data_IF_139387526682
#
_entry.id   IF_139387526682
#
_cell.length_a   1.000
_cell.length_b   1.000
_cell.length_c   1.000
_cell.angle_alpha   90.00
_cell.angle_beta   90.00
_cell.angle_gamma   90.00
#
_symmetry.space_group_name_H-M   'P 1'
#
loop_
_entity.id
_entity.type
_entity.pdbx_description
1 polymer ?
#
# COMPACT_ATOMS: atom_id res chain seq x y z
N UNK A 1 0.08 -6.54 -15.97
CA UNK A 1 1.25 -5.44 -16.06
C UNK A 1 0.64 -4.42 -16.29
N UNK A 2 0.04 -4.19 -17.99
CA UNK A 2 -0.36 -3.13 -18.00
C UNK A 2 -1.58 -2.13 -17.88
N UNK A 3 -2.69 -2.97 -17.53
CA UNK A 3 -3.99 -2.55 -16.41
C UNK A 3 -3.30 -1.81 -15.15
N UNK A 4 -2.24 -2.88 -14.38
CA UNK A 4 -1.61 -2.47 -13.10
C UNK A 4 -1.14 -1.08 -13.06
N UNK A 5 -0.30 -0.72 -14.32
CA UNK A 5 0.57 0.45 -14.50
C UNK A 5 -0.78 1.43 -14.54
N UNK A 6 -1.57 1.22 -15.52
CA UNK A 6 -2.89 2.06 -16.30
C UNK A 6 -3.51 2.77 -14.74
N UNK A 7 -3.50 1.74 -13.85
CA UNK A 7 -3.91 2.30 -12.32
C UNK A 7 -3.33 3.11 -11.42
N UNK A 8 -1.91 2.54 -11.57
CA UNK A 8 -0.64 3.28 -10.88
C UNK A 8 -1.22 4.84 -11.30
N UNK A 9 -0.75 5.20 -13.16
CA UNK A 9 -0.70 6.69 -13.98
C UNK A 9 -2.12 7.59 -13.46
N UNK A 10 -3.27 6.20 -13.27
CA UNK A 10 -4.92 6.96 -13.15
C UNK A 10 -4.84 8.01 -12.04
N UNK A 11 -3.77 7.49 -10.73
CA UNK A 11 -3.90 8.31 -9.61
C UNK A 11 -3.15 9.51 -9.43
N UNK A 12 -2.38 9.76 -10.86
CA UNK A 12 -1.90 11.44 -11.18
C UNK A 12 -2.40 12.06 -11.78
N UNK A 13 -3.55 11.29 -12.23
CA UNK A 13 -4.68 12.02 -13.49
C UNK A 13 -5.50 13.51 -12.31
N UNK A 14 -4.92 14.88 -12.93
CA UNK A 14 -5.13 16.28 -12.64
C UNK A 14 -4.08 16.50 -11.22
N UNK A 15 -3.35 15.95 -10.78
CA UNK A 15 -2.18 16.01 -9.66
C UNK A 15 -0.99 17.23 -10.26
N UNK A 16 -1.40 18.45 -8.92
CA UNK A 16 -0.57 19.42 -9.30
C UNK A 16 1.04 19.32 -9.41
N UNK A 17 1.46 19.73 -9.78
CA UNK A 17 2.76 19.30 -9.53
C UNK A 17 3.55 19.37 -8.31
N UNK A 18 3.18 20.65 -7.38
CA UNK A 18 3.80 20.98 -6.07
C UNK A 18 3.46 19.58 -5.06
N UNK A 19 1.97 18.57 -5.43
CA UNK A 19 1.76 17.78 -4.63
C UNK A 19 1.94 16.26 -4.82
N UNK A 20 3.01 16.40 -6.70
CA UNK A 20 3.83 15.37 -7.11
C UNK A 20 4.72 15.17 -5.43
N UNK A 21 5.63 16.09 -5.67
CA UNK A 21 7.31 16.18 -5.17
C UNK A 21 6.86 16.64 -3.44
N UNK A 22 5.45 17.34 -2.68
CA UNK A 22 5.22 17.15 -1.66
C UNK A 22 5.40 16.30 -0.30
N UNK A 23 5.95 16.29 0.52
CA UNK A 23 5.54 15.44 1.73
C UNK A 23 4.37 15.31 2.31
N UNK A 24 3.37 14.67 2.20
CA UNK A 24 1.84 14.69 3.60
C UNK A 24 2.55 15.19 4.83
N UNK A 25 3.19 13.98 4.89
CA UNK A 25 3.22 13.90 6.27
C UNK A 25 4.76 12.98 6.31
N UNK A 26 6.06 13.31 7.43
CA UNK A 26 7.13 12.60 7.71
C UNK A 26 7.18 11.27 7.51
N UNK A 27 6.23 10.55 7.99
CA UNK A 27 6.43 8.98 7.61
C UNK A 27 5.88 8.45 6.32
N UNK A 28 5.69 9.83 5.49
CA UNK A 28 5.44 9.16 4.06
C UNK A 28 6.44 9.79 3.11
N UNK A 29 6.36 8.90 2.03
CA UNK A 29 7.28 9.52 0.80
C UNK A 29 6.40 10.55 0.03
N UNK A 30 7.01 11.24 -1.29
CA UNK A 30 5.67 12.38 -1.61
C UNK A 30 5.40 10.96 -2.39
N UNK A 31 3.94 11.10 -3.69
CA UNK A 31 3.65 10.36 -4.34
C UNK A 31 4.61 10.29 -5.56
N UNK A 32 5.04 11.23 -5.32
CA UNK A 32 6.32 10.54 -7.08
C UNK A 32 7.37 10.17 -6.81
N UNK A 33 7.77 10.19 -5.52
CA UNK A 33 8.66 9.11 -5.19
C UNK A 33 8.51 7.34 -5.76
N UNK A 34 7.07 7.17 -4.76
CA UNK A 34 6.49 5.93 -5.18
C UNK A 34 6.17 5.56 -6.72
N UNK A 35 5.78 6.82 -7.21
CA UNK A 35 5.68 6.20 -9.05
C UNK A 35 7.38 5.99 -9.51
N UNK A 36 8.26 6.73 -9.17
CA UNK A 36 9.26 6.36 -9.16
C UNK A 36 10.36 4.58 -8.39
N UNK A 37 9.85 4.98 -7.57
CA UNK A 37 10.09 3.43 -6.82
C UNK A 37 9.59 1.84 -7.76
N UNK A 38 8.17 2.48 -7.86
CA UNK A 38 7.65 1.00 -8.81
C UNK A 38 8.91 1.19 -9.73
N UNK A 39 8.65 1.74 -10.64
CA UNK A 39 9.82 1.81 -12.33
C UNK A 39 11.40 0.61 -11.40
N UNK A 40 11.79 1.79 -10.22
CA UNK A 40 13.05 1.24 -9.79
C UNK A 40 12.62 -0.09 -9.73
N UNK A 41 12.29 -0.96 -8.63
CA UNK A 41 12.02 -1.99 -8.25
C UNK A 41 11.53 -3.02 -9.53
N UNK A 42 10.76 -3.01 -10.39
CA UNK A 42 10.59 -3.46 -12.15
C UNK A 42 11.65 -3.37 -12.68
N UNK A 43 12.65 -2.62 -12.66
CA UNK A 43 13.99 -2.51 -13.24
C UNK A 43 14.97 -3.44 -12.62
N UNK A 44 14.97 -2.87 -11.22
CA UNK A 44 16.07 -3.96 -10.21
C UNK A 44 15.67 -5.51 -10.79
N UNK A 45 14.48 -5.76 -10.19
CA UNK A 45 14.24 -7.21 -10.45
C UNK A 45 14.32 -7.86 -11.54
N UNK A 46 13.81 -7.45 -12.72
CA UNK A 46 13.51 -8.16 -13.99
C UNK A 46 14.39 -7.71 -14.96
N UNK A 47 15.37 -6.67 -14.98
CA UNK A 47 16.01 -6.45 -16.22
C UNK A 47 17.23 -6.45 -15.68
N UNK A 48 17.54 -5.81 -14.61
CA UNK A 48 18.94 -6.34 -13.62
C UNK A 48 18.96 -7.71 -13.19
N UNK A 49 18.33 -8.26 -12.56
CA UNK A 49 18.43 -9.43 -11.72
C UNK A 49 18.08 -10.60 -12.84
N UNK A 50 17.02 -10.62 -13.55
CA UNK A 50 16.77 -12.48 -14.69
C UNK A 50 17.06 -11.57 -16.08
N UNK A 51 17.04 -10.33 -16.75
CA UNK A 51 17.86 -9.92 -17.66
C UNK A 51 19.19 -9.94 -17.76
N UNK A 52 20.00 -9.48 -16.69
CA UNK A 52 21.29 -9.09 -16.54
C UNK A 52 21.78 -7.63 -17.13
N UNK A 53 21.06 -6.98 -17.40
CA UNK A 53 21.16 -5.80 -17.64
C UNK A 53 21.63 -4.89 -17.13
N UNK A 54 22.48 -3.61 -17.24
CA UNK A 54 22.99 -2.58 -16.59
C UNK A 54 21.78 -1.59 -16.31
N UNK A 55 21.67 -1.09 -15.18
CA UNK A 55 20.87 -0.21 -14.53
C UNK A 55 20.58 0.80 -15.68
N UNK A 56 19.46 1.23 -15.90
CA UNK A 56 19.33 2.39 -16.74
C UNK A 56 19.84 3.77 -16.42
N UNK A 57 19.57 3.79 -15.44
CA UNK A 57 19.66 5.25 -14.46
C UNK A 57 20.42 4.56 -13.68
N UNK A 58 21.56 4.71 -13.13
CA UNK A 58 22.64 4.42 -11.96
C UNK A 58 22.46 5.22 -10.78
N UNK A 59 22.13 6.40 -10.78
CA UNK A 59 21.85 7.73 -9.67
C UNK A 59 20.67 7.18 -9.11
N UNK A 60 19.60 6.85 -10.00
CA UNK A 60 18.02 6.53 -9.41
C UNK A 60 17.99 5.24 -8.34
N UNK A 61 19.30 4.70 -8.14
CA UNK A 61 19.57 3.43 -7.40
C UNK A 61 18.73 4.64 -5.99
N UNK A 62 19.85 6.04 -5.68
CA UNK A 62 19.69 6.82 -4.84
C UNK A 62 18.53 7.38 -4.37
N UNK A 63 17.74 7.70 -5.73
CA UNK A 63 16.69 8.24 -5.50
C UNK A 63 15.70 7.64 -5.15
N UNK A 64 15.48 6.43 -5.80
CA UNK A 64 14.37 5.66 -5.56
C UNK A 64 14.42 4.40 -5.06
N UNK A 65 15.47 3.66 -4.11
CA UNK A 65 15.72 2.75 -3.41
C UNK A 65 15.30 2.97 -2.11
N UNK A 66 14.48 2.21 -1.71
CA UNK A 66 13.94 2.40 -0.12
C UNK A 66 15.14 2.53 0.72
N UNK A 67 16.06 2.55 0.45
CA UNK A 67 17.29 2.62 1.40
C UNK A 67 18.52 3.60 1.09
N UNK A 68 17.84 4.10 -0.22
CA UNK A 68 18.79 5.13 -0.61
C UNK A 68 19.10 6.65 -0.08
N UNK A 69 17.89 7.49 -0.23
CA UNK A 69 17.99 8.93 0.84
C UNK A 69 16.96 7.99 1.68
N UNK A 70 16.87 9.29 2.81
CA UNK A 70 16.17 9.59 4.27
C UNK A 70 15.02 10.21 3.46
N UNK A 71 14.00 10.09 4.09
CA UNK A 71 12.81 10.02 3.78
C UNK A 71 12.18 11.85 3.73
N UNK A 72 12.68 12.84 4.56
CA UNK A 72 12.96 14.08 4.69
C UNK A 72 13.70 14.59 3.50
N UNK A 73 14.41 14.08 2.70
CA UNK A 73 15.31 13.90 1.66
C UNK A 73 14.24 13.96 0.08
N UNK A 74 13.68 12.65 0.19
CA UNK A 74 12.70 12.15 -1.15
C UNK A 74 11.68 13.55 -1.50
N UNK A 75 12.03 15.13 -1.53
CA UNK A 75 11.23 15.65 -2.03
C UNK A 75 11.89 16.67 -2.99
N UNK A 76 13.37 16.04 -3.41
CA UNK A 76 13.93 16.57 -4.46
C UNK A 76 14.07 15.54 -5.69
N UNK A 77 12.99 15.16 -6.64
CA UNK A 77 12.50 14.27 -7.20
C UNK A 77 12.51 15.59 -8.99
N UNK A 78 12.97 14.78 -9.72
CA UNK A 78 12.16 14.76 -11.13
C UNK A 78 10.96 15.09 -11.63
N UNK A 79 10.97 15.60 -13.07
CA UNK A 79 9.15 16.05 -13.19
C UNK A 79 8.56 15.18 -12.51
N UNK A 80 7.08 15.16 -13.40
CA UNK A 80 6.23 13.77 -13.80
C UNK A 80 6.59 12.97 -14.90
N UNK A 81 6.79 14.15 -15.79
CA UNK A 81 7.19 14.27 -16.74
C UNK A 81 8.16 13.00 -17.48
N UNK A 82 9.28 13.29 -16.41
CA UNK A 82 10.90 12.55 -16.76
C UNK A 82 10.81 10.73 -16.09
N UNK A 83 10.13 10.99 -14.75
CA UNK A 83 9.12 9.84 -14.42
C UNK A 83 8.40 9.17 -15.16
N UNK A 84 7.42 9.79 -15.67
CA UNK A 84 6.90 8.57 -16.29
C UNK A 84 7.40 8.35 -17.78
N UNK A 85 8.28 8.96 -18.37
CA UNK A 85 8.95 8.06 -19.49
C UNK A 85 9.99 7.05 -19.06
N UNK A 86 10.75 7.37 -17.83
CA UNK A 86 11.44 6.45 -16.67
C UNK A 86 10.72 5.28 -17.02
N UNK A 87 9.19 5.22 -16.31
CA UNK A 87 8.28 4.00 -16.48
C UNK A 87 8.12 2.93 -17.70
N UNK A 88 7.59 4.24 -18.60
CA UNK A 88 7.75 4.07 -19.98
C UNK A 88 9.10 2.72 -20.62
N UNK A 89 9.67 3.52 -20.80
CA UNK A 89 11.51 2.58 -20.81
C UNK A 89 11.81 1.33 -20.40
N UNK A 90 11.42 1.53 -18.78
CA UNK A 90 11.33 0.18 -18.07
C UNK A 90 10.08 -0.59 -18.66
N UNK A 91 9.23 -0.65 -19.04
CA UNK A 91 8.19 -1.01 -18.94
C UNK A 91 8.22 -1.47 -20.75
N UNK A 92 8.59 -0.85 -21.54
CA UNK A 92 9.46 -1.89 -22.56
C UNK A 92 10.20 -2.52 -22.52
N UNK A 93 11.23 -2.34 -22.13
CA UNK A 93 12.66 -3.45 -22.08
C UNK A 93 11.83 -4.35 -21.30
N UNK A 94 11.06 -4.40 -19.95
CA UNK A 94 10.43 -5.66 -19.36
C UNK A 94 9.83 -6.41 -20.94
N UNK A 95 9.03 -5.61 -21.22
CA UNK A 95 7.86 -6.43 -22.35
C UNK A 95 8.55 -6.65 -23.37
N UNK A 96 9.93 -6.81 -23.48
CA UNK A 96 11.21 -6.99 -24.74
C UNK A 96 11.72 -8.08 -24.10
N UNK A 97 12.07 -8.44 -22.33
CA UNK A 97 12.25 -9.47 -21.96
C UNK A 97 11.49 -10.34 -21.76
N UNK A 98 9.97 -10.14 -21.70
CA UNK A 98 9.35 -10.91 -21.19
C UNK A 98 9.02 -11.87 -22.77
N UNK A 99 8.93 -11.46 -23.90
CA UNK A 99 9.53 -12.55 -24.80
C UNK A 99 10.12 -13.90 -24.80
N UNK A 100 11.49 -13.91 -23.68
CA UNK A 100 12.29 -14.64 -24.18
C UNK A 100 12.18 -15.19 -22.02
N UNK A 101 11.31 -14.28 -21.89
CA UNK A 101 11.50 -14.84 -20.04
C UNK A 101 10.96 -16.21 -20.06
N UNK A 102 11.90 -17.12 -18.89
CA UNK A 102 11.39 -18.60 -18.49
C UNK A 102 10.49 -18.30 -17.47
N UNK A 103 8.91 -17.91 -17.96
CA UNK A 103 8.29 -17.37 -16.93
C UNK A 103 7.75 -18.50 -15.79
N UNK A 104 7.81 -19.32 -16.02
CA UNK A 104 7.42 -20.65 -15.36
C UNK A 104 8.48 -20.92 -14.05
N UNK A 105 9.48 -20.09 -14.33
CA UNK A 105 10.53 -20.50 -12.96
C UNK A 105 11.00 -19.58 -12.78
N UNK A 106 10.35 -18.21 -13.50
CA UNK A 106 10.14 -16.86 -12.90
C UNK A 106 8.66 -16.26 -12.03
N UNK A 107 7.67 -17.28 -12.02
CA UNK A 107 6.53 -16.44 -11.61
C UNK A 107 6.48 -16.13 -10.75
N UNK A 108 6.28 -16.43 -9.54
CA UNK A 108 6.39 -15.79 -8.40
C UNK A 108 6.90 -14.19 -8.42
N UNK A 109 8.07 -13.83 -8.96
CA UNK A 109 8.68 -12.21 -8.92
C UNK A 109 7.58 -11.82 -9.68
N UNK A 110 7.33 -12.18 -10.85
CA UNK A 110 6.50 -11.27 -11.76
C UNK A 110 4.76 -11.11 -10.84
N UNK A 111 4.34 -12.30 -9.96
CA UNK A 111 3.38 -11.58 -9.37
C UNK A 111 3.67 -10.92 -8.12
N UNK A 112 4.64 -10.93 -7.76
CA UNK A 112 5.37 -10.44 -6.43
C UNK A 112 5.35 -8.89 -6.86
N UNK A 113 5.92 -8.39 -8.41
CA UNK A 113 5.82 -7.07 -8.66
C UNK A 113 4.69 -6.34 -9.00
N UNK A 114 3.69 -7.26 -9.31
CA UNK A 114 2.09 -6.74 -9.52
C UNK A 114 1.43 -6.16 -8.48
N UNK A 115 1.69 -7.03 -7.03
CA UNK A 115 1.71 -6.65 -5.80
C UNK A 115 2.28 -5.67 -5.23
N UNK A 116 3.43 -5.68 -5.41
CA UNK A 116 4.43 -4.52 -4.98
C UNK A 116 3.46 -3.00 -5.80
N UNK A 117 3.33 -2.97 -6.74
CA UNK A 117 2.69 -1.62 -7.44
C UNK A 117 1.55 -1.82 -6.93
N UNK A 118 0.61 -2.60 -6.64
CA UNK A 118 -0.80 -2.28 -6.01
C UNK A 118 -0.38 -1.87 -4.82
N UNK A 119 0.45 -2.42 -3.83
CA UNK A 119 0.62 -1.74 -2.38
C UNK A 119 1.26 -0.06 -2.38
N UNK A 120 2.15 0.27 -3.68
CA UNK A 120 2.56 1.58 -3.22
C UNK A 120 1.11 2.72 -4.13
N UNK A 121 0.10 1.71 -5.13
CA UNK A 121 -1.17 2.60 -5.30
C UNK A 121 -2.06 2.67 -3.87
N UNK A 122 -1.84 1.49 -3.20
CA UNK A 122 -2.67 2.36 -2.16
C UNK A 122 -1.61 3.26 -1.08
N UNK A 123 -0.75 3.10 -0.78
CA UNK A 123 0.20 3.97 -0.51
C UNK A 123 -0.11 5.71 -0.99
N UNK A 124 0.02 5.34 -2.24
CA UNK A 124 -0.01 6.88 -3.47
C UNK A 124 -1.64 7.44 -3.14
N UNK A 125 -2.81 6.69 -3.39
CA UNK A 125 -4.05 7.31 -2.50
C UNK A 125 -4.04 7.19 -1.09
N UNK A 126 -3.54 6.97 -0.11
CA UNK A 126 -3.44 7.18 1.22
C UNK A 126 -2.60 8.67 1.50
N UNK A 127 -1.23 9.20 0.71
CA UNK A 127 -0.65 10.25 0.75
C UNK A 127 -1.79 11.44 -0.35
N UNK A 128 -2.73 11.03 -1.39
CA UNK A 128 -2.93 11.86 -1.70
C UNK A 128 -4.36 12.30 -0.89
N UNK A 129 -4.67 11.67 -0.24
CA UNK A 129 -5.52 11.71 0.76
C UNK A 129 -5.25 12.35 1.64
N UNK A 130 -4.23 12.36 2.48
CA UNK A 130 -3.60 13.28 3.39
C UNK A 130 -3.59 14.68 3.03
N UNK A 131 -2.74 14.63 1.80
CA UNK A 131 -2.87 16.22 1.55
C UNK A 131 -4.55 17.19 1.21
N UNK A 132 -5.27 16.23 0.57
CA UNK A 132 -6.36 16.42 0.79
C UNK A 132 -7.04 17.01 1.92
N UNK A 133 -6.75 16.14 3.13
CA UNK A 133 -7.39 16.51 4.45
C UNK A 133 -6.48 17.59 5.11
N UNK A 134 -5.15 18.04 4.77
CA UNK A 134 -4.60 19.01 5.04
C UNK A 134 -4.99 20.71 4.80
N UNK A 135 -5.33 20.06 3.00
CA UNK A 135 -6.28 21.61 2.32
C UNK A 135 -7.59 22.07 2.69
N UNK A 136 -8.07 20.92 3.67
CA UNK A 136 -9.59 21.37 4.14
C UNK A 136 -10.26 21.07 2.90
N UNK A 137 -10.14 19.50 2.08
CA UNK A 137 -10.74 19.16 0.46
C UNK A 137 -11.42 17.84 1.37
N UNK A 138 -12.84 18.22 0.76
CA UNK A 138 -13.21 16.70 0.96
C UNK A 138 -12.26 14.98 0.18
N UNK A 139 -12.16 14.44 0.83
CA UNK A 139 -11.05 13.09 0.60
C UNK A 139 -11.76 12.04 -0.28
N UNK A 140 -13.22 12.40 0.45
CA UNK A 140 -13.98 11.12 -0.71
C UNK A 140 -15.09 12.37 -1.06
N UNK A 141 -15.69 11.81 -2.03
CA UNK A 141 -17.03 12.25 -2.66
C UNK A 141 -18.09 11.36 -2.29
N UNK A 142 -18.94 11.70 -1.14
CA UNK A 142 -19.81 11.06 -1.07
C UNK A 142 -21.57 10.98 -1.64
N UNK A 143 -20.96 10.14 -2.96
CA UNK A 143 -22.38 10.48 -3.51
C UNK A 143 -23.52 9.40 -3.04
N UNK A 144 -23.13 8.28 -2.36
CA UNK A 144 -24.31 7.62 -2.14
C UNK A 144 -24.00 6.92 -0.75
N UNK A 145 -23.87 7.61 0.28
CA UNK A 145 -23.71 6.98 1.81
C UNK A 145 -25.37 6.60 2.06
N UNK A 146 -25.46 5.04 2.35
CA UNK A 146 -26.78 4.00 2.83
C UNK A 146 -27.05 4.75 3.91
N UNK A 147 -27.94 5.17 4.42
CA UNK A 147 -28.41 5.45 5.38
C UNK A 147 -29.49 4.18 6.43
N UNK A 148 -29.10 2.98 5.31
CA UNK A 148 -30.08 1.75 6.32
C UNK A 148 -28.77 1.30 7.38
N UNK A 149 -29.64 1.18 8.90
CA UNK A 149 -28.35 0.57 9.90
C UNK A 149 -28.03 -0.56 9.53
N UNK A 150 -27.07 -1.16 9.23
CA UNK A 150 -26.24 -2.18 9.52
C UNK A 150 -26.63 -2.78 10.62
N UNK A 151 -28.01 -4.37 10.75
CA UNK A 151 -27.79 -4.50 11.96
C UNK A 151 -26.72 -5.87 11.78
N UNK A 152 -25.29 -5.52 12.83
CA UNK A 152 -24.33 -6.21 12.97
C UNK A 152 -24.65 -7.62 14.06
N UNK A 153 -24.30 -8.60 12.90
CA UNK A 153 -24.58 -10.31 14.27
C UNK A 153 -23.31 -10.66 14.28
N UNK A 154 -23.17 -11.15 15.55
CA UNK A 154 -21.97 -11.97 15.43
C UNK A 154 -22.20 -13.59 14.80
N UNK A 155 -20.92 -13.92 14.42
CA UNK A 155 -21.49 -16.12 13.86
C UNK A 155 -20.06 -16.15 14.89
N UNK A 156 -21.12 -17.49 15.08
CA UNK A 156 -19.85 -18.68 15.83
C UNK A 156 -18.93 -19.03 14.99
N UNK A 157 -17.77 -18.73 14.84
CA UNK A 157 -16.79 -19.83 14.39
C UNK A 157 -16.40 -21.02 15.12
N UNK A 158 -16.74 -22.44 14.71
CA UNK A 158 -16.37 -23.04 15.56
C UNK A 158 -15.33 -23.66 15.74
N UNK A 159 -14.96 -24.42 17.17
CA UNK A 159 -13.58 -24.89 17.65
C UNK A 159 -13.30 -26.32 16.21
N UNK A 160 -11.55 -26.35 16.13
CA UNK A 160 -11.13 -26.88 15.70
C UNK A 160 -10.12 -26.71 14.99
N UNK A 161 -9.28 -27.59 13.85
CA UNK A 161 -8.02 -27.73 13.18
C UNK A 161 -8.34 -26.74 12.05
N UNK A 162 -7.54 -25.70 11.82
CA UNK A 162 -7.78 -25.10 10.54
C UNK A 162 -5.97 -24.79 9.72
N UNK A 163 -6.19 -24.91 8.58
CA UNK A 163 -5.28 -24.96 7.64
C UNK A 163 -4.69 -24.04 7.70
N UNK A 164 -3.87 -22.95 8.63
CA UNK A 164 -3.74 -21.11 8.06
C UNK A 164 -2.36 -21.12 7.16
N UNK A 165 -2.31 -19.84 6.65
CA UNK A 165 -1.30 -19.59 5.26
C UNK A 165 -2.00 -20.46 3.53
N UNK A 166 -0.95 -19.71 2.92
CA UNK A 166 -1.05 -20.35 1.50
C UNK A 166 -0.05 -20.86 0.81
N UNK A 167 0.17 -21.91 0.32
CA UNK A 167 0.86 -22.18 -1.32
C UNK A 167 0.88 -21.58 -2.30
N UNK A 168 -0.13 -21.02 -3.00
CA UNK A 168 -0.54 -20.04 -3.76
C UNK A 168 0.59 -19.45 -4.45
N UNK A 169 1.13 -19.64 -5.91
CA UNK A 169 1.96 -18.82 -6.44
C UNK A 169 2.50 -17.50 -6.42
N UNK A 170 1.08 -16.60 -6.07
CA UNK A 170 1.20 -15.02 -5.38
C UNK A 170 1.11 -15.26 -4.03
N UNK A 171 0.90 -15.98 -3.05
CA UNK A 171 1.43 -15.93 -1.57
C UNK A 171 2.85 -15.16 -1.38
N UNK A 172 2.47 -14.17 -0.56
CA UNK A 172 3.32 -13.49 0.09
C UNK A 172 4.87 -14.15 0.69
N UNK A 173 5.90 -14.09 1.06
CA UNK A 173 6.93 -14.78 1.62
C UNK A 173 6.04 -15.22 3.42
N UNK A 174 5.72 -14.19 3.92
CA UNK A 174 4.90 -13.79 5.35
C UNK A 174 3.56 -14.50 5.35
N UNK A 175 2.79 -15.39 4.40
CA UNK A 175 1.61 -16.09 3.83
C UNK A 175 1.79 -17.69 4.06
N UNK A 176 3.09 -17.66 3.85
CA UNK A 176 3.53 -19.15 3.28
C UNK A 176 3.85 -19.90 4.65
N UNK A 177 3.71 -21.20 3.97
CA UNK A 177 4.58 -23.20 4.46
C UNK A 177 3.05 -23.07 5.30
N UNK A 178 1.89 -23.22 5.14
CA UNK A 178 0.48 -23.74 5.47
C UNK A 178 0.92 -24.60 6.49
N UNK A 179 0.35 -24.39 7.22
CA UNK A 179 0.41 -25.45 9.14
C UNK A 179 -1.11 -25.41 9.44
N UNK A 180 -1.35 -26.43 10.13
CA UNK A 180 -2.38 -26.40 10.94
C UNK A 180 -2.55 -26.32 12.19
N UNK A 181 -3.40 -24.99 12.75
CA UNK A 181 -3.45 -24.26 14.19
C UNK A 181 -4.95 -25.14 14.82
N UNK A 182 -5.12 -25.42 15.98
CA UNK A 182 -6.04 -25.60 16.61
C UNK A 182 -6.62 -24.11 17.08
N UNK A 183 -7.65 -23.84 16.96
CA UNK A 183 -8.66 -22.69 17.38
C UNK A 183 -9.54 -23.25 18.32
N UNK A 184 -9.68 -22.93 19.48
CA UNK A 184 -11.36 -22.69 20.42
C UNK A 184 -12.13 -22.33 19.66
N UNK A 185 -13.81 -22.25 20.11
CA UNK A 185 -14.75 -21.63 19.66
C UNK A 185 -14.82 -19.86 19.99
N UNK A 186 -14.88 -19.44 18.90
CA UNK A 186 -15.15 -17.54 18.99
C UNK A 186 -16.30 -17.02 18.28
N UNK A 187 -16.39 -15.56 18.64
CA UNK A 187 -17.32 -15.27 17.63
C UNK A 187 -16.37 -14.19 16.89
N UNK A 188 -17.44 -13.47 15.63
CA UNK A 188 -16.72 -12.68 15.28
C UNK A 188 -17.77 -12.02 14.56
N UNK A 189 -17.74 -10.78 14.29
CA UNK A 189 -19.23 -9.87 13.50
C UNK A 189 -18.91 -9.81 12.29
N UNK A 190 -20.34 -9.85 11.68
CA UNK A 190 -20.00 -9.85 10.44
C UNK A 190 -19.76 -8.78 9.69
N UNK A 191 -19.82 -7.58 10.04
CA UNK A 191 -19.29 -6.58 9.55
C UNK A 191 -18.64 -5.22 10.54
N UNK A 192 -17.32 -5.02 10.06
CA UNK A 192 -16.62 -3.98 10.90
C UNK A 192 -17.19 -3.09 11.81
N UNK A 193 -17.42 -2.54 12.41
CA UNK A 193 -17.74 -1.39 13.34
C UNK A 193 -17.88 -0.04 12.71
N UNK A 194 -19.08 0.54 13.04
CA UNK A 194 -19.92 1.18 11.87
C UNK A 194 -19.00 2.66 12.49
N UNK A 195 -19.54 3.92 11.92
CA UNK A 195 -18.86 5.41 12.33
C UNK A 195 -19.97 5.66 13.58
N UNK A 196 -21.10 5.40 13.35
CA UNK A 196 -22.21 5.51 14.71
C UNK A 196 -21.66 4.43 15.52
N UNK A 197 -21.17 3.08 15.36
CA UNK A 197 -20.75 2.42 16.55
C UNK A 197 -19.75 3.25 17.47
N UNK A 198 -18.62 3.88 16.34
CA UNK A 198 -17.68 4.59 16.97
C UNK A 198 -18.05 5.96 17.74
N UNK A 199 -19.04 6.36 17.51
CA UNK A 199 -19.44 7.48 18.16
C UNK A 199 -20.09 7.35 19.16
N UNK A 200 -21.01 6.13 19.43
CA UNK A 200 -20.97 6.18 20.98
C UNK A 200 -20.28 5.35 21.77
N UNK A 201 -18.89 5.50 20.93
CA UNK A 201 -17.63 4.80 21.74
C UNK A 201 -17.14 5.92 22.65
N UNK A 202 -17.08 7.29 21.31
CA UNK A 202 -16.70 8.54 22.05
C UNK A 202 -17.05 9.17 22.86
N UNK A 203 -18.98 9.40 23.05
CA UNK A 203 -19.90 9.91 23.58
C UNK A 203 -20.09 9.29 24.83
N UNK A 204 -19.95 8.03 25.25
CA UNK A 204 -19.33 7.40 26.24
C UNK A 204 -18.27 7.92 27.30
N UNK A 205 -17.62 8.46 26.67
CA UNK A 205 -16.65 8.99 27.32
C UNK A 205 -15.20 7.94 27.18
N UNK A 206 -15.27 7.05 25.71
CA UNK A 206 -14.22 5.77 25.83
C UNK A 206 -12.41 6.73 26.04
N UNK A 207 -11.94 7.91 25.59
CA UNK A 207 -10.95 8.31 25.25
C UNK A 207 -10.49 8.69 26.55
N UNK A 208 -11.48 9.05 27.95
CA UNK A 208 -11.25 9.42 28.95
C UNK A 208 -10.99 7.82 29.84
N UNK A 209 -11.64 6.84 29.65
CA UNK A 209 -11.82 5.99 30.38
C UNK A 209 -10.11 4.87 30.33
N UNK A 210 -9.39 4.62 31.21
CA UNK A 210 -7.97 3.93 31.24
C UNK A 210 -8.11 2.74 31.27
N UNK A 211 -9.29 1.79 31.95
CA UNK A 211 -9.37 0.79 31.45
C UNK A 211 -10.09 0.20 30.21
N UNK A 212 -10.36 0.98 29.59
CA UNK A 212 -11.22 0.29 28.24
C UNK A 212 -9.44 0.06 27.23
N UNK A 213 -8.64 0.68 27.81
CA UNK A 213 -7.12 0.59 26.97
C UNK A 213 -6.08 -0.17 27.43
N UNK A 214 -5.09 -0.80 26.91
CA UNK A 214 -3.76 -1.68 27.16
C UNK A 214 -3.35 -0.11 27.94
N UNK A 215 -1.85 -0.80 28.84
CA UNK A 215 -1.14 0.66 29.49
C UNK A 215 -0.21 1.42 28.20
N UNK A 216 0.32 0.77 27.46
CA UNK A 216 0.81 1.47 26.52
C UNK A 216 -0.21 2.24 25.84
N UNK A 217 -0.99 1.41 25.20
CA UNK A 217 -2.34 2.27 24.42
C UNK A 217 -2.75 3.72 25.81
N UNK A 218 -3.02 3.63 26.77
CA UNK A 218 -3.19 4.70 27.57
C UNK A 218 -2.35 5.47 27.47
N UNK A 219 -1.04 5.11 27.78
CA UNK A 219 0.17 5.94 27.64
C UNK A 219 0.42 6.60 26.44
N UNK A 220 -0.17 5.96 25.54
CA UNK A 220 0.14 7.68 24.17
C UNK A 220 -1.24 7.73 24.40
N UNK A 221 -2.18 7.65 24.10
CA UNK A 221 -3.18 8.46 24.12
C UNK A 221 -2.99 9.75 24.89
N UNK A 222 -2.89 9.81 26.13
CA UNK A 222 -2.72 10.55 27.48
C UNK A 222 -1.60 11.64 27.05
N UNK A 223 -0.17 11.20 26.21
CA UNK A 223 0.83 11.80 26.26
C UNK A 223 0.61 12.57 24.89
N UNK A 224 -0.17 12.57 24.15
CA UNK A 224 -0.49 12.35 22.61
C UNK A 224 -1.17 14.37 22.59
N UNK A 225 -0.95 15.06 24.03
CA UNK A 225 -1.58 16.12 23.96
C UNK A 225 -0.54 17.23 23.93
#
# INVERSE_FOLDING_TARGET
>A
MTECRQLTLGLFTHLEDNLFRQQAHPDFSPAGWHLGHIAFIEAQWILEYFAGQAPIFSEYHQLFAADGLPKDQRQNLPSFEAIADYLTMVREKVFTYLKTAPIQQQERLWWWLLQHETQHNETISFVLALHKLRRGQPVFQTDQASTTPVKTTMVTVPAGEFRCGSDAIFAQDNERSPHTIYLDDYHIDTYPVTCSDFQTFIDSGGYNSAELWSPAGWAWQTQAK
#
